data_IF_589915609201
#
_entry.id   IF_589915609201
#
_cell.length_a   1.000
_cell.length_b   1.000
_cell.length_c   1.000
_cell.angle_alpha   90.00
_cell.angle_beta   90.00
_cell.angle_gamma   90.00
#
_symmetry.space_group_name_H-M   'P 1'
#
loop_
_entity.id
_entity.type
_entity.pdbx_description
1 polymer ?
#
# COMPACT_ATOMS: atom_id res chain seq x y z
N UNK A 1 39.56 5.33 13.93
CA UNK A 1 38.18 4.33 13.58
C UNK A 1 38.01 3.42 15.11
N UNK A 2 37.03 3.99 15.57
CA UNK A 2 35.81 3.77 16.57
C UNK A 2 34.36 4.00 16.26
N UNK A 3 34.30 4.87 15.39
CA UNK A 3 32.71 5.00 15.29
C UNK A 3 31.76 3.58 14.54
N UNK A 4 32.40 2.37 13.91
CA UNK A 4 31.68 1.59 13.30
C UNK A 4 31.41 0.37 13.90
N UNK A 5 31.73 0.03 15.67
CA UNK A 5 31.37 -0.64 16.54
C UNK A 5 30.03 -0.88 17.16
N UNK A 6 29.62 0.71 17.33
CA UNK A 6 28.10 0.95 18.05
C UNK A 6 27.11 0.70 17.52
N UNK A 7 26.86 0.26 16.34
CA UNK A 7 25.29 0.74 15.98
C UNK A 7 25.24 -0.95 15.11
N UNK A 8 25.76 -1.71 14.87
CA UNK A 8 25.64 -3.21 14.49
C UNK A 8 25.15 -4.21 15.46
N UNK A 9 25.93 -4.24 16.43
CA UNK A 9 25.89 -5.11 17.65
C UNK A 9 24.64 -5.47 18.09
N UNK A 10 23.90 -4.10 18.16
CA UNK A 10 22.90 -3.69 18.91
C UNK A 10 21.23 -3.54 18.56
N UNK A 11 21.64 -3.51 17.04
CA UNK A 11 20.11 -3.90 16.28
C UNK A 11 19.42 -5.07 16.20
N UNK A 12 20.09 -6.16 15.79
CA UNK A 12 19.07 -7.63 16.04
C UNK A 12 18.49 -7.75 17.35
N UNK A 13 19.92 -7.54 19.05
CA UNK A 13 18.78 -7.29 20.43
C UNK A 13 17.82 -6.05 20.64
N UNK A 14 17.87 -5.10 19.72
CA UNK A 14 16.70 -4.05 20.08
C UNK A 14 15.51 -4.23 19.03
N UNK A 15 15.47 -5.29 17.99
CA UNK A 15 14.72 -5.59 17.34
C UNK A 15 14.13 -6.91 18.18
N UNK A 16 14.70 -7.89 18.68
CA UNK A 16 14.16 -8.76 19.74
C UNK A 16 13.71 -8.23 20.87
N UNK A 17 14.54 -7.57 21.18
CA UNK A 17 13.60 -6.98 22.47
C UNK A 17 12.38 -6.27 22.46
N UNK A 18 12.40 -5.23 21.02
CA UNK A 18 11.37 -4.21 20.64
C UNK A 18 10.07 -5.72 20.72
N UNK A 19 10.12 -6.84 19.53
CA UNK A 19 9.63 -7.36 18.99
C UNK A 19 8.99 -8.75 20.50
N UNK A 20 9.70 -8.86 21.52
CA UNK A 20 9.22 -9.28 22.98
C UNK A 20 8.11 -8.49 23.56
N UNK A 21 8.84 -6.96 23.50
CA UNK A 21 7.98 -5.91 24.23
C UNK A 21 6.73 -6.23 23.39
N UNK A 22 6.60 -5.70 22.33
CA UNK A 22 5.36 -5.34 21.49
C UNK A 22 4.47 -6.88 21.73
N UNK A 23 5.02 -8.34 21.26
CA UNK A 23 3.81 -9.47 20.94
C UNK A 23 4.43 -10.52 22.26
N UNK A 24 5.01 -9.98 23.49
CA UNK A 24 5.42 -10.97 24.32
C UNK A 24 6.28 -11.82 24.15
N UNK A 25 6.68 -12.69 24.81
CA UNK A 25 7.85 -13.88 24.71
C UNK A 25 7.39 -14.83 23.55
N UNK A 26 6.92 -14.43 21.97
CA UNK A 26 6.58 -15.61 21.41
C UNK A 26 7.74 -15.73 20.05
N UNK A 27 8.33 -16.73 19.70
CA UNK A 27 8.88 -16.73 18.95
C UNK A 27 8.63 -16.11 17.68
N UNK A 28 10.02 -16.06 17.22
CA UNK A 28 9.37 -15.29 16.22
C UNK A 28 8.80 -16.33 14.79
N UNK A 29 8.87 -17.52 15.04
CA UNK A 29 8.34 -18.74 13.99
C UNK A 29 6.36 -18.33 14.52
N UNK A 30 6.21 -18.17 15.23
CA UNK A 30 4.96 -17.79 16.05
C UNK A 30 4.76 -16.33 15.56
N UNK A 31 5.24 -15.35 15.84
CA UNK A 31 4.50 -14.23 14.84
C UNK A 31 4.75 -14.30 13.79
N UNK A 32 5.54 -14.55 13.05
CA UNK A 32 5.22 -15.33 11.40
C UNK A 32 4.16 -15.76 11.23
N UNK A 33 3.87 -16.97 12.09
CA UNK A 33 2.27 -17.99 11.47
C UNK A 33 1.31 -16.81 11.62
N UNK A 34 1.34 -15.98 12.94
CA UNK A 34 0.17 -15.23 12.92
C UNK A 34 -0.14 -13.70 12.16
N UNK A 35 1.31 -13.25 11.76
CA UNK A 35 0.80 -12.43 10.79
C UNK A 35 0.82 -13.08 9.27
N UNK A 36 1.02 -13.93 8.89
CA UNK A 36 0.76 -15.01 7.37
C UNK A 36 -0.95 -15.39 7.74
N UNK A 37 -1.32 -15.79 8.74
CA UNK A 37 -2.76 -16.06 9.23
C UNK A 37 -3.55 -14.19 9.44
N UNK A 38 -3.06 -13.74 9.93
CA UNK A 38 -3.69 -11.89 10.08
C UNK A 38 -3.96 -11.51 7.94
N UNK A 39 -2.87 -11.81 7.37
CA UNK A 39 -3.14 -11.63 5.80
C UNK A 39 -3.89 -12.08 4.88
N UNK A 40 -4.29 -13.79 5.53
CA UNK A 40 -5.31 -14.51 5.18
C UNK A 40 -6.94 -13.24 5.71
N UNK A 41 -6.47 -13.35 6.99
CA UNK A 41 -7.89 -12.46 7.27
C UNK A 41 -8.01 -11.36 7.18
N UNK A 42 -7.34 -9.86 6.39
CA UNK A 42 -7.68 -9.02 5.94
C UNK A 42 -8.79 -9.09 4.75
N UNK A 43 -9.21 -8.70 4.93
CA UNK A 43 -10.66 -8.33 3.78
C UNK A 43 -10.01 -7.84 3.15
N UNK A 44 -10.25 -8.27 1.38
CA UNK A 44 -10.18 -7.57 -0.03
C UNK A 44 -11.15 -6.14 -0.22
N UNK A 45 -11.08 -5.46 0.92
CA UNK A 45 -11.62 -4.04 1.25
C UNK A 45 -11.10 -3.35 1.59
N UNK A 46 -10.47 -2.27 1.25
CA UNK A 46 -9.77 -1.15 1.40
C UNK A 46 -8.80 -0.72 0.87
N UNK A 47 -8.18 0.81 0.79
CA UNK A 47 -7.51 1.87 -0.16
C UNK A 47 -6.14 0.82 -0.57
N UNK A 48 -6.04 1.08 -1.73
CA UNK A 48 -4.53 0.69 -2.28
C UNK A 48 -3.56 0.73 -1.85
N UNK A 49 -2.99 0.65 -1.13
CA UNK A 49 -1.83 0.93 -0.39
C UNK A 49 -0.38 1.79 -1.61
N UNK A 50 -0.35 1.25 -2.64
CA UNK A 50 0.33 2.08 -3.43
C UNK A 50 0.90 3.34 -3.69
N UNK A 51 1.91 4.19 -3.38
CA UNK A 51 2.62 5.43 -3.24
C UNK A 51 3.20 5.65 -4.73
N UNK A 52 3.72 6.64 -4.96
CA UNK A 52 4.46 6.96 -5.92
C UNK A 52 5.55 7.80 -4.87
N UNK A 53 6.47 8.49 -5.51
CA UNK A 53 7.20 9.30 -5.69
C UNK A 53 7.06 10.37 -6.50
N UNK A 54 8.08 11.04 -7.59
CA UNK A 54 8.25 12.19 -8.09
C UNK A 54 8.48 11.23 -9.93
N UNK A 55 7.71 11.61 -10.73
CA UNK A 55 7.61 10.98 -11.86
C UNK A 55 7.18 9.69 -12.22
N UNK A 56 6.34 9.04 -10.51
CA UNK A 56 5.68 8.03 -10.51
C UNK A 56 4.39 8.09 -12.05
N UNK A 57 4.37 6.82 -12.60
CA UNK A 57 3.13 6.96 -13.51
C UNK A 57 1.57 6.09 -13.22
N UNK A 58 0.80 7.43 -13.34
CA UNK A 58 -0.76 7.32 -12.96
C UNK A 58 -1.68 7.09 -13.87
N UNK A 59 -3.04 6.56 -13.29
CA UNK A 59 -3.87 6.50 -14.07
C UNK A 59 -5.19 7.46 -14.06
N UNK A 60 -5.87 8.15 -14.70
CA UNK A 60 -7.01 8.98 -14.54
C UNK A 60 -8.00 8.32 -14.93
N UNK A 61 -9.36 8.86 -14.80
CA UNK A 61 -10.41 8.05 -15.15
C UNK A 61 -11.79 8.98 -15.05
N UNK A 62 -11.73 10.39 -15.93
CA UNK A 62 -12.45 11.64 -15.79
C UNK A 62 -14.49 10.98 -15.20
N UNK A 63 -14.78 10.06 -15.44
CA UNK A 63 -15.67 9.75 -15.09
C UNK A 63 -15.98 9.31 -13.78
N UNK A 64 -14.63 8.52 -13.18
CA UNK A 64 -14.47 7.65 -12.03
C UNK A 64 -13.82 8.67 -10.64
N UNK A 65 -13.08 9.68 -10.99
CA UNK A 65 -12.45 10.70 -10.53
C UNK A 65 -13.31 11.69 -10.00
N UNK A 66 -13.27 11.73 -8.69
CA UNK A 66 -14.18 12.91 -7.95
C UNK A 66 -13.35 13.92 -7.90
N UNK A 67 -12.24 14.41 -8.36
CA UNK A 67 -11.63 15.58 -8.69
C UNK A 67 -9.95 15.15 -9.41
N UNK A 68 -9.58 16.06 -10.26
CA UNK A 68 -8.37 15.73 -11.02
C UNK A 68 -6.93 15.47 -10.56
N UNK A 69 -7.14 15.68 -9.14
CA UNK A 69 -6.46 15.04 -8.29
C UNK A 69 -6.45 13.17 -7.89
N UNK A 70 -7.32 12.67 -7.97
CA UNK A 70 -7.78 11.39 -7.94
C UNK A 70 -7.17 10.63 -8.83
N UNK A 71 -6.84 9.37 -8.65
CA UNK A 71 -5.63 8.68 -9.38
C UNK A 71 -5.24 7.01 -9.09
N UNK A 72 -5.26 6.24 -9.99
CA UNK A 72 -4.83 4.88 -10.13
C UNK A 72 -3.34 4.59 -9.98
N UNK A 73 -2.78 2.98 -9.66
CA UNK A 73 -1.66 2.55 -9.97
C UNK A 73 -2.60 1.81 -11.39
N UNK A 74 -1.27 1.36 -12.22
CA UNK A 74 -1.62 0.36 -13.85
C UNK A 74 -2.04 -1.06 -12.55
N UNK A 75 -2.48 -1.32 -11.47
CA UNK A 75 -2.45 -2.83 -11.35
C UNK A 75 -4.09 -2.63 -10.96
N UNK A 76 -4.51 -1.19 -10.36
CA UNK A 76 -5.75 -1.27 -10.00
C UNK A 76 -6.56 -1.08 -11.60
N UNK A 77 -6.04 -0.21 -12.10
CA UNK A 77 -6.85 0.44 -13.42
C UNK A 77 -6.63 -0.59 -14.10
N UNK A 78 -6.06 -1.48 -14.35
CA UNK A 78 -5.97 -2.24 -15.64
C UNK A 78 -6.85 -3.34 -15.12
N UNK A 79 -6.88 -3.84 -14.04
CA UNK A 79 -7.94 -5.33 -13.05
C UNK A 79 -9.72 -3.95 -12.87
N UNK A 80 -10.10 -2.92 -12.75
CA UNK A 80 -10.73 -2.64 -12.96
C UNK A 80 -11.51 -2.30 -14.71
N UNK A 81 -12.97 -1.63 -14.35
CA UNK A 81 -13.77 -1.82 -15.29
C UNK A 81 -13.92 -0.01 -15.57
N UNK A 82 -13.34 0.11 -16.93
CA UNK A 82 -13.20 1.28 -17.62
C UNK A 82 -13.71 2.15 -18.74
N UNK A 83 -14.54 0.53 -19.19
CA UNK A 83 -15.42 0.58 -20.32
C UNK A 83 -16.04 1.92 -21.05
N UNK A 84 -15.63 2.05 -21.94
CA UNK A 84 -16.31 3.73 -22.48
C UNK A 84 -15.94 4.88 -21.84
N UNK A 85 -15.12 5.25 -20.46
CA UNK A 85 -14.60 6.15 -20.23
C UNK A 85 -13.68 7.09 -20.71
N UNK A 86 -13.37 8.37 -20.78
CA UNK A 86 -12.44 8.91 -20.77
C UNK A 86 -11.10 8.69 -19.66
N UNK A 87 -10.26 8.51 -19.92
CA UNK A 87 -9.12 8.29 -19.63
C UNK A 87 -7.77 9.12 -19.55
N UNK A 88 -6.63 9.69 -18.65
CA UNK A 88 -5.56 9.80 -18.70
C UNK A 88 -4.78 9.29 -18.39
N UNK A 89 -3.19 9.28 -18.92
CA UNK A 89 -1.97 8.57 -17.94
C UNK A 89 -1.58 10.29 -18.00
N UNK A 90 -0.74 10.11 -16.40
CA UNK A 90 -0.10 11.30 -15.49
C UNK A 90 1.08 10.61 -15.07
N UNK A 91 1.90 11.95 -15.31
CA UNK A 91 3.44 11.70 -14.40
C UNK A 91 3.26 12.47 -12.86
N UNK A 92 3.10 11.60 -12.17
CA UNK A 92 2.71 12.42 -10.41
C UNK A 92 4.07 12.87 -10.15
N UNK A 93 4.30 14.57 -9.27
CA UNK A 93 4.87 14.86 -8.61
C UNK A 93 4.84 13.42 -7.12
N UNK A 94 4.45 12.72 -7.13
CA UNK A 94 3.86 11.79 -5.60
C UNK A 94 2.83 11.64 -5.80
N UNK A 95 2.07 10.77 -5.04
CA UNK A 95 1.07 10.54 -4.86
C UNK A 95 0.56 9.05 -4.04
N UNK A 96 -1.25 8.70 -3.61
CA UNK A 96 -1.78 7.66 -3.34
C UNK A 96 -2.17 7.12 -4.48
N UNK A 97 -2.51 5.86 -4.66
CA UNK A 97 -3.86 4.98 -5.42
C UNK A 97 -4.95 5.11 -4.92
N UNK A 98 -6.07 5.55 -5.08
CA UNK A 98 -7.08 5.92 -4.84
C UNK A 98 -7.80 4.77 -4.72
N UNK A 99 -7.89 3.83 -5.42
CA UNK A 99 -8.66 2.82 -5.63
C UNK A 99 -9.19 2.11 -4.29
N UNK A 100 -10.46 2.01 -3.79
CA UNK A 100 -10.61 1.62 -2.85
C UNK A 100 -11.43 2.43 -1.54
N UNK A 101 -11.04 3.78 -2.45
CA UNK A 101 -11.46 5.10 -1.27
C UNK A 101 -12.95 5.83 -2.33
N UNK A 102 -13.85 5.52 -1.70
CA UNK A 102 -15.31 5.97 -2.10
C UNK A 102 -15.04 7.65 -1.79
N UNK A 103 -14.48 7.95 -1.05
CA UNK A 103 -14.59 9.85 -0.96
C UNK A 103 -13.55 10.41 -2.08
N UNK A 104 -12.96 9.63 -3.13
CA UNK A 104 -11.42 9.72 -4.01
C UNK A 104 -12.37 9.21 -5.22
N UNK A 105 -12.73 7.72 -4.94
CA UNK A 105 -13.35 7.34 -6.89
C UNK A 105 -14.75 6.62 -6.38
N UNK A 106 -14.99 6.52 -7.64
CA UNK A 106 -16.49 5.85 -7.95
C UNK A 106 -16.19 4.40 -7.74
N UNK A 107 -17.12 3.87 -6.93
CA UNK A 107 -16.94 2.31 -6.57
C UNK A 107 -17.60 1.43 -7.50
N UNK A 108 -17.67 1.54 -9.02
CA UNK A 108 -18.24 0.70 -10.19
C UNK A 108 -16.56 0.81 -10.69
N UNK A 109 -15.67 1.82 -10.21
CA UNK A 109 -14.26 2.04 -11.08
C UNK A 109 -13.30 1.34 -9.82
N UNK A 110 -13.74 0.63 -9.12
CA UNK A 110 -13.08 0.17 -7.85
C UNK A 110 -12.26 -1.34 -8.68
N UNK A 111 -11.06 -1.77 -8.68
CA UNK A 111 -10.68 -3.23 -9.23
C UNK A 111 -11.19 -4.12 -8.13
N UNK A 112 -11.20 -5.76 -8.20
CA UNK A 112 -11.68 -6.73 -7.43
C UNK A 112 -11.28 -6.97 -6.27
N UNK A 113 -9.86 -6.51 -6.57
CA UNK A 113 -8.68 -6.30 -5.03
C UNK A 113 -9.30 -5.38 -3.82
N UNK A 114 -10.07 -4.51 -4.14
CA UNK A 114 -9.99 -3.01 -3.27
C UNK A 114 -11.63 -2.70 -3.47
#
# INVERSE_FOLDING_TARGET
>A
MAWRRFFEADFDKTLADTQKYLYGARDAADVAAQEAQLRTQQPKAGVCPVQWGANGIAFRCLDCEHDSSCVQCADCFFKATHTGHEVAIIRTHGGTCDCGDPASWDPGGFCPDH
#
